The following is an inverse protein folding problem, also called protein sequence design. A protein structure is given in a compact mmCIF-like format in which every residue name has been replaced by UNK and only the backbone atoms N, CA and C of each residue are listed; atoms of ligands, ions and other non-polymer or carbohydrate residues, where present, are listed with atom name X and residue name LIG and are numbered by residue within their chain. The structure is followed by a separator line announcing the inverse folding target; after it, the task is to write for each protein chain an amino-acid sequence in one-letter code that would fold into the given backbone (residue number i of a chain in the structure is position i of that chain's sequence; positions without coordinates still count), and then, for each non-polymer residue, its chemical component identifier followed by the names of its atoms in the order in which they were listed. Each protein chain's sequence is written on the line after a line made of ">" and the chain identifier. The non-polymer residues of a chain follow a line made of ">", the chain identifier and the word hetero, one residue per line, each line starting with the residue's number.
data_IF_875069383310
#
_entry.id   IF_875069383310
#
_cell.length_a   1.000
_cell.length_b   1.000
_cell.length_c   1.000
_cell.angle_alpha   90.00
_cell.angle_beta   90.00
_cell.angle_gamma   90.00
#
_symmetry.space_group_name_H-M   'P 1'
#
loop_
_entity.id
_entity.type
_entity.pdbx_description
1 polymer ?
#
# COMPACT_ATOMS: atom_id res chain seq x y z
N UNK A 1 13.49 -18.87 -10.43
CA UNK A 1 12.33 -18.46 -11.48
C UNK A 1 10.95 -17.33 -11.09
N UNK A 2 11.03 -16.09 -11.65
CA UNK A 2 9.92 -15.14 -11.02
C UNK A 2 8.91 -14.95 -12.27
N UNK A 3 7.84 -15.64 -11.39
CA UNK A 3 6.40 -15.53 -12.27
C UNK A 3 6.42 -14.04 -12.71
N UNK A 4 6.69 -13.65 -13.65
CA UNK A 4 5.37 -12.03 -13.89
C UNK A 4 4.32 -12.77 -14.21
N UNK A 5 3.13 -12.57 -13.02
CA UNK A 5 1.95 -12.75 -13.44
C UNK A 5 1.54 -11.41 -14.38
N UNK A 6 0.91 -12.34 -15.56
CA UNK A 6 0.65 -10.71 -16.75
C UNK A 6 -0.34 -10.30 -15.94
N UNK A 7 -0.21 -8.89 -16.01
CA UNK A 7 -1.90 -7.77 -15.69
C UNK A 7 -2.87 -8.16 -15.97
N UNK A 8 -3.31 -9.12 -17.83
CA UNK A 8 -4.68 -9.75 -17.63
C UNK A 8 -5.46 -10.26 -16.72
N UNK A 9 -4.86 -11.37 -15.88
CA UNK A 9 -5.55 -12.24 -15.11
C UNK A 9 -6.70 -11.69 -13.92
N UNK A 10 -6.06 -10.05 -13.22
CA UNK A 10 -6.64 -9.44 -12.45
C UNK A 10 -8.02 -9.14 -13.08
N UNK A 11 -7.79 -8.61 -14.11
CA UNK A 11 -9.47 -8.15 -14.57
C UNK A 11 -10.26 -9.26 -14.70
N UNK A 12 -9.96 -10.43 -14.54
CA UNK A 12 -11.07 -11.87 -15.12
C UNK A 12 -10.98 -11.76 -13.78
N UNK A 13 -10.56 -12.13 -12.62
CA UNK A 13 -10.80 -11.55 -10.80
C UNK A 13 -12.12 -10.42 -10.22
N UNK A 14 -11.80 -9.17 -10.84
CA UNK A 14 -11.79 -8.29 -9.83
C UNK A 14 -12.61 -7.69 -11.46
N UNK A 15 -13.51 -8.10 -12.22
CA UNK A 15 -14.59 -7.79 -13.19
C UNK A 15 -15.74 -6.99 -12.87
N UNK A 16 -16.65 -6.55 -13.22
CA UNK A 16 -18.04 -5.63 -12.72
C UNK A 16 -18.70 -6.74 -12.60
N UNK A 17 -19.16 -7.69 -13.22
CA UNK A 17 -20.17 -8.84 -12.93
C UNK A 17 -19.66 -9.42 -11.54
N UNK A 18 -18.39 -10.10 -10.98
CA UNK A 18 -18.02 -9.98 -10.25
C UNK A 18 -18.30 -9.13 -8.57
N UNK A 19 -18.02 -8.17 -8.91
CA UNK A 19 -18.24 -7.19 -7.89
C UNK A 19 -19.57 -6.89 -7.80
N UNK A 20 -20.92 -7.66 -8.83
CA UNK A 20 -21.72 -7.35 -8.70
C UNK A 20 -22.44 -8.69 -7.80
N UNK A 21 -22.47 -9.73 -7.98
CA UNK A 21 -22.50 -10.87 -7.82
C UNK A 21 -22.12 -10.81 -5.93
N UNK A 22 -20.96 -10.05 -5.57
CA UNK A 22 -20.55 -9.68 -3.91
C UNK A 22 -21.65 -8.99 -3.57
N UNK A 23 -22.31 -7.87 -4.25
CA UNK A 23 -23.18 -6.66 -3.57
C UNK A 23 -24.49 -7.27 -3.28
N UNK A 24 -24.91 -8.27 -4.67
CA UNK A 24 -26.14 -9.19 -4.33
C UNK A 24 -25.86 -10.61 -3.06
N UNK A 25 -24.66 -10.71 -3.07
CA UNK A 25 -24.49 -11.67 -2.12
C UNK A 25 -24.56 -10.99 -0.30
N UNK A 26 -23.97 -10.11 -0.49
CA UNK A 26 -24.00 -9.45 0.62
C UNK A 26 -25.23 -8.81 0.91
N UNK A 27 -26.27 -8.29 0.34
CA UNK A 27 -27.33 -7.29 0.43
C UNK A 27 -28.43 -8.73 1.13
N UNK A 28 -28.66 -10.59 0.58
CA UNK A 28 -29.19 -11.24 0.58
C UNK A 28 -28.75 -11.56 2.06
N UNK A 29 -27.56 -12.06 2.36
CA UNK A 29 -26.90 -12.11 4.33
C UNK A 29 -27.40 -10.87 4.93
N UNK A 30 -26.71 -9.07 4.36
CA UNK A 30 -27.98 -8.42 5.15
C UNK A 30 -29.72 -8.82 5.70
N UNK A 31 -30.36 -8.94 4.84
CA UNK A 31 -31.97 -9.54 4.64
C UNK A 31 -31.40 -11.01 5.85
N UNK A 32 -30.85 -11.64 5.38
CA UNK A 32 -31.05 -12.78 6.35
C UNK A 32 -30.81 -12.52 7.94
N UNK A 33 -29.78 -11.31 7.96
CA UNK A 33 -29.38 -10.80 9.18
C UNK A 33 -30.48 -10.07 10.46
N UNK A 34 -31.15 -9.32 8.92
CA UNK A 34 -32.68 -8.16 9.71
C UNK A 34 -33.71 -9.22 10.02
N UNK A 35 -33.76 -10.23 9.17
CA UNK A 35 -35.28 -11.79 9.73
C UNK A 35 -34.36 -12.60 10.68
N UNK A 36 -33.04 -12.86 11.29
CA UNK A 36 -32.99 -13.29 12.25
C UNK A 36 -32.94 -14.97 11.68
N UNK A 37 -32.43 -14.86 10.57
CA UNK A 37 -32.59 -16.37 9.37
C UNK A 37 -30.77 -16.47 9.12
N UNK A 38 -30.00 -15.64 9.80
CA UNK A 38 -28.49 -16.41 9.18
C UNK A 38 -28.00 -17.52 9.42
N UNK A 39 -28.27 -18.23 9.62
CA UNK A 39 -27.94 -20.18 9.83
C UNK A 39 -28.64 -20.39 8.47
N UNK A 40 -29.65 -19.99 7.87
CA UNK A 40 -29.63 -20.80 6.25
C UNK A 40 -28.84 -19.64 5.44
N UNK A 41 -28.26 -18.75 5.67
CA UNK A 41 -27.57 -18.06 4.71
C UNK A 41 -26.39 -18.63 4.60
N UNK A 42 -25.87 -18.97 5.83
CA UNK A 42 -24.13 -19.30 5.70
C UNK A 42 -24.22 -20.31 6.73
N UNK A 43 -22.85 -20.79 6.71
CA UNK A 43 -22.31 -22.16 7.87
C UNK A 43 -21.44 -21.34 8.50
N UNK A 44 -21.32 -19.97 8.70
CA UNK A 44 -20.32 -19.09 9.93
C UNK A 44 -21.13 -19.24 11.07
N UNK A 45 -20.57 -19.16 12.17
CA UNK A 45 -20.79 -18.72 13.27
C UNK A 45 -20.77 -17.39 13.57
N UNK A 46 -21.61 -16.54 14.38
CA UNK A 46 -21.81 -15.36 14.41
C UNK A 46 -20.42 -14.21 14.50
N UNK A 47 -19.65 -14.82 15.47
CA UNK A 47 -18.37 -14.48 15.81
C UNK A 47 -17.47 -14.47 14.43
N UNK A 48 -17.33 -15.53 13.67
CA UNK A 48 -16.64 -15.23 12.50
C UNK A 48 -17.53 -14.64 11.30
N UNK A 49 -18.50 -14.50 11.35
CA UNK A 49 -19.20 -13.85 10.30
C UNK A 49 -19.14 -12.41 10.80
N UNK A 50 -18.95 -11.54 12.02
CA UNK A 50 -18.76 -10.38 12.28
C UNK A 50 -17.21 -10.17 12.00
N UNK A 51 -16.31 -10.96 12.28
CA UNK A 51 -15.23 -11.01 12.09
C UNK A 51 -14.40 -10.67 10.56
N UNK A 52 -15.32 -11.79 9.97
CA UNK A 52 -14.56 -11.43 8.06
C UNK A 52 -15.57 -10.20 7.76
N UNK A 53 -16.62 -9.80 8.04
CA UNK A 53 -17.66 -8.55 7.84
C UNK A 53 -16.48 -7.60 8.42
N UNK A 54 -15.97 -7.56 9.17
CA UNK A 54 -15.28 -6.38 9.70
C UNK A 54 -13.97 -6.09 8.93
N UNK A 55 -13.30 -7.19 8.61
CA UNK A 55 -12.22 -7.19 7.33
C UNK A 55 -12.52 -6.90 5.90
N UNK A 56 -14.00 -7.03 5.32
CA UNK A 56 -14.45 -6.71 4.26
C UNK A 56 -14.62 -5.45 4.77
N UNK A 57 -14.80 -4.22 5.21
CA UNK A 57 -14.95 -2.90 5.85
C UNK A 57 -13.63 -2.66 5.74
N UNK A 58 -12.64 -3.17 6.37
CA UNK A 58 -11.36 -2.63 6.78
C UNK A 58 -10.69 -2.09 5.09
N UNK A 59 -11.03 -3.32 4.26
CA UNK A 59 -10.24 -3.46 2.94
C UNK A 59 -10.67 -2.68 2.48
N UNK A 60 -12.44 -2.56 1.72
CA UNK A 60 -13.30 -1.54 1.43
C UNK A 60 -12.68 -0.35 1.60
N UNK A 61 -12.87 0.26 3.03
CA UNK A 61 -12.22 1.59 3.50
C UNK A 61 -10.82 2.03 3.00
N UNK A 62 -10.20 0.82 3.43
CA UNK A 62 -8.51 1.30 2.57
C UNK A 62 -8.40 1.73 1.57
N UNK A 63 -9.05 0.46 0.21
CA UNK A 63 -9.17 0.81 -0.73
C UNK A 63 -9.69 2.03 -1.34
N UNK A 64 -10.71 2.53 -0.40
CA UNK A 64 -11.06 3.67 -1.07
C UNK A 64 -10.27 5.04 -0.38
N UNK A 65 -9.65 4.83 0.54
CA UNK A 65 -8.61 5.87 0.86
C UNK A 65 -7.29 5.96 0.25
N UNK A 66 -7.18 4.79 -0.44
CA UNK A 66 -5.54 4.67 -1.29
C UNK A 66 -6.51 5.17 -3.15
N UNK A 67 -7.71 4.71 -3.48
CA UNK A 67 -8.07 5.65 -4.85
C UNK A 67 -8.40 7.33 -4.69
N UNK A 68 -8.42 7.46 -3.12
CA UNK A 68 -9.22 9.12 -3.15
C UNK A 68 -7.51 9.91 -3.20
N UNK A 69 -6.68 8.83 -2.71
CA UNK A 69 -4.96 9.91 -2.77
C UNK A 69 -4.90 10.35 -4.02
N UNK A 70 -4.09 11.55 -4.18
CA UNK A 70 -3.88 12.29 -5.34
C UNK A 70 -2.74 11.56 -6.07
N UNK A 71 -2.28 10.17 -5.54
CA UNK A 71 -0.68 9.76 -6.26
C UNK A 71 -1.28 7.96 -6.52
N UNK A 72 -2.26 7.85 -6.68
CA UNK A 72 -2.94 6.47 -7.35
C UNK A 72 -2.59 6.51 -8.64
N UNK A 73 -2.60 7.34 -9.41
CA UNK A 73 -2.43 7.73 -11.00
C UNK A 73 -1.58 7.01 -11.26
N UNK A 74 -1.01 5.96 -11.58
CA UNK A 74 0.33 5.52 -12.30
C UNK A 74 1.41 6.73 -12.52
N UNK A 75 2.09 7.11 -11.50
CA UNK A 75 3.21 7.96 -11.66
C UNK A 75 3.83 8.07 -11.14
N UNK A 76 5.10 7.19 -12.24
CA UNK A 76 6.48 6.88 -11.29
C UNK A 76 7.20 7.81 -10.53
N UNK A 77 7.70 6.75 -9.46
CA UNK A 77 8.37 7.58 -7.70
C UNK A 77 9.17 8.70 -9.03
N UNK A 78 9.28 9.98 -8.84
CA UNK A 78 10.20 10.81 -9.39
C UNK A 78 11.17 10.54 -7.76
N UNK A 79 11.80 10.09 -7.95
CA UNK A 79 13.41 10.30 -7.36
C UNK A 79 13.65 11.58 -7.05
N UNK A 80 13.37 12.33 -5.99
CA UNK A 80 14.32 13.88 -6.64
C UNK A 80 15.59 13.42 -5.38
N UNK A 81 17.24 13.56 -6.47
CA UNK A 81 18.21 13.58 -6.10
C UNK A 81 18.42 14.63 -4.97
N UNK A 82 18.69 14.32 -3.20
CA UNK A 82 18.83 15.35 -2.60
C UNK A 82 20.47 14.98 -2.74
N UNK A 83 20.57 16.01 -3.00
CA UNK A 83 22.25 16.54 -2.62
C UNK A 83 22.43 16.66 -1.41
N UNK A 84 23.18 15.69 -1.07
CA UNK A 84 23.71 15.31 1.06
C UNK A 84 24.96 16.61 1.04
N UNK A 85 24.24 17.14 2.36
CA UNK A 85 25.16 18.27 2.46
C UNK A 85 26.62 17.38 2.65
N UNK A 86 27.73 17.27 1.92
CA UNK A 86 28.98 16.86 2.10
C UNK A 86 29.00 17.24 3.49
N UNK A 87 30.01 16.07 4.68
CA UNK A 87 30.27 16.25 5.60
C UNK A 87 31.17 17.45 6.02
N UNK A 88 30.82 18.63 6.09
CA UNK A 88 31.55 19.56 6.47
C UNK A 88 32.61 19.48 7.94
N UNK A 89 33.85 18.83 8.30
CA UNK A 89 34.31 18.65 9.36
C UNK A 89 35.27 17.98 8.83
N UNK A 90 36.65 18.39 8.51
CA UNK A 90 37.90 17.90 8.70
C UNK A 90 38.93 18.70 8.57
N UNK A 91 38.69 19.95 10.18
CA UNK A 91 39.99 20.41 10.23
C UNK A 91 40.80 19.65 10.54
N UNK A 92 42.06 19.20 10.01
CA UNK A 92 43.27 18.62 11.17
C UNK A 92 44.73 19.03 10.73
N UNK A 93 45.48 19.75 11.08
CA UNK A 93 46.78 19.66 10.77
C UNK A 93 47.36 19.15 9.98
N UNK A 94 48.18 19.30 8.90
CA UNK A 94 49.80 19.28 8.96
C UNK A 94 50.26 19.51 7.58
N UNK A 95 51.83 20.02 7.90
CA UNK A 95 52.87 20.28 7.01
C UNK A 95 52.88 21.51 6.32
N UNK A 96 53.65 22.59 6.53
CA UNK A 96 54.75 23.70 5.85
C UNK A 96 56.23 24.13 7.01
N UNK A 97 56.34 23.14 7.60
CA UNK A 97 57.63 23.60 7.96
C UNK A 97 58.72 23.32 6.80
N UNK A 98 59.97 23.74 6.64
CA UNK A 98 61.05 24.20 5.23
C UNK A 98 60.80 24.61 4.50
N UNK A 99 61.46 25.34 3.94
CA UNK A 99 63.07 25.74 4.55
C UNK A 99 63.37 27.20 3.87
N UNK A 100 64.68 27.51 5.41
CA UNK A 100 65.30 28.59 4.65
C UNK A 100 65.88 28.81 3.54
N UNK A 101 65.86 30.27 3.47
CA UNK A 101 67.18 31.18 2.72
C UNK A 101 66.93 32.37 2.55
N UNK A 102 68.22 33.31 3.38
CA UNK A 102 68.16 34.83 2.77
C UNK A 102 69.46 34.84 2.33
N UNK A 103 69.90 35.94 1.54
CA UNK A 103 69.64 36.98 1.57
C UNK A 103 70.09 38.23 0.07
N UNK A 104 69.89 39.58 0.85
CA UNK A 104 70.13 40.49 -0.58
C UNK A 104 69.90 41.83 0.58
#
# INVERSE_FOLDING_TARGET
>A
MMVKMNQPELKLLYNDARLVDLFEALDELHNAVSEGRVAQATTLSKTELVGWLRELAYIAGETIYELEQPNTAAGQPTLVLVKSPALNNCDDDTRKRVGVSRPS
#
